data_IF_274552252398
#
_entry.id   IF_274552252398
#
_cell.length_a   1.000
_cell.length_b   1.000
_cell.length_c   1.000
_cell.angle_alpha   90.00
_cell.angle_beta   90.00
_cell.angle_gamma   90.00
#
_symmetry.space_group_name_H-M   'P 1'
#
loop_
_entity.id
_entity.type
_entity.pdbx_description
1 polymer ?
#
# COMPACT_ATOMS: atom_id res chain seq x y z
N UNK A 1 -22.28 17.63 -8.67
CA UNK A 1 -21.12 17.66 -7.90
C UNK A 1 -20.68 16.39 -8.71
N UNK A 2 -19.12 16.35 -9.41
CA UNK A 2 -18.60 15.53 -10.12
C UNK A 2 -18.73 13.94 -9.47
N UNK A 3 -18.31 12.83 -10.31
CA UNK A 3 -18.10 11.39 -9.72
C UNK A 3 -16.49 11.80 -9.20
N UNK A 4 -16.40 11.80 -8.05
CA UNK A 4 -14.86 11.71 -7.69
C UNK A 4 -14.79 9.93 -7.72
N UNK A 5 -13.72 9.52 -9.02
CA UNK A 5 -13.65 8.19 -9.57
C UNK A 5 -12.30 8.37 -8.05
N UNK A 6 -12.34 7.65 -7.42
CA UNK A 6 -11.78 6.90 -6.46
C UNK A 6 -10.43 6.00 -7.35
N UNK A 7 -8.67 6.41 -7.55
CA UNK A 7 -8.34 5.54 -7.88
C UNK A 7 -7.27 5.06 -7.24
N UNK A 8 -7.45 3.73 -7.38
CA UNK A 8 -5.66 2.63 -6.93
C UNK A 8 -4.74 2.48 -7.83
N UNK A 9 -3.78 3.30 -7.16
CA UNK A 9 -2.45 3.41 -7.99
C UNK A 9 -1.49 2.19 -7.43
N UNK A 10 -0.42 1.54 -8.69
CA UNK A 10 0.24 0.50 -7.93
C UNK A 10 1.61 0.85 -8.58
N UNK A 11 2.74 1.16 -7.34
CA UNK A 11 3.60 1.10 -7.80
C UNK A 11 5.00 -0.08 -7.92
N UNK A 12 5.36 -0.45 -9.27
CA UNK A 12 6.18 -1.38 -9.11
C UNK A 12 7.65 -0.89 -9.44
N UNK A 13 8.42 -2.13 -9.49
CA UNK A 13 9.80 -2.27 -9.78
C UNK A 13 10.69 -2.78 -9.02
N UNK A 14 12.04 -3.05 -9.26
CA UNK A 14 12.73 -3.65 -8.19
C UNK A 14 13.49 -2.94 -7.04
N UNK A 15 13.69 -3.89 -6.04
CA UNK A 15 14.30 -3.14 -4.67
C UNK A 15 15.15 -2.85 -5.04
N UNK A 16 15.23 -1.27 -4.31
CA UNK A 16 16.70 -0.28 -4.35
C UNK A 16 15.85 1.13 -5.55
N UNK A 17 14.95 0.29 -6.68
CA UNK A 17 14.97 1.73 -7.93
C UNK A 17 14.18 3.04 -7.26
N UNK A 18 14.08 3.33 -6.54
CA UNK A 18 13.47 4.53 -5.83
C UNK A 18 12.28 4.20 -5.73
N UNK A 19 11.20 3.61 -5.65
CA UNK A 19 9.75 3.40 -5.27
C UNK A 19 9.18 3.94 -4.54
N UNK A 20 9.62 4.67 -3.50
CA UNK A 20 8.77 4.69 -1.82
C UNK A 20 9.17 6.25 -1.92
N UNK A 21 10.44 6.41 -2.64
CA UNK A 21 10.77 7.81 -2.72
C UNK A 21 10.03 8.73 -3.64
N UNK A 22 9.54 8.01 -5.13
CA UNK A 22 8.56 8.41 -5.41
C UNK A 22 7.29 8.69 -5.28
N UNK A 23 6.49 7.62 -4.62
CA UNK A 23 5.58 7.34 -3.94
C UNK A 23 5.26 8.63 -3.50
N UNK A 24 6.19 9.23 -2.85
CA UNK A 24 5.82 9.94 -1.26
C UNK A 24 5.94 11.28 -1.77
N UNK A 25 6.85 11.41 -3.21
CA UNK A 25 7.18 12.79 -3.42
C UNK A 25 5.95 12.86 -4.60
N UNK A 26 5.40 11.86 -5.52
CA UNK A 26 4.29 12.19 -6.68
C UNK A 26 3.34 12.25 -5.50
N UNK A 27 2.72 11.86 -4.45
CA UNK A 27 1.50 12.02 -3.84
C UNK A 27 1.28 13.04 -2.27
N UNK A 28 2.83 13.87 -2.39
CA UNK A 28 2.47 14.48 -1.52
C UNK A 28 1.56 15.79 -1.59
N UNK A 29 1.15 16.44 -2.55
CA UNK A 29 0.17 18.15 -2.65
C UNK A 29 -1.15 16.92 -3.30
N UNK A 30 -1.64 15.36 -2.51
CA UNK A 30 -2.91 14.90 -3.17
C UNK A 30 -3.38 14.38 -1.85
N UNK A 31 -4.38 13.92 -1.93
CA UNK A 31 -5.14 12.93 -0.85
C UNK A 31 -4.96 11.45 -1.20
N UNK A 32 -3.89 11.34 -1.83
CA UNK A 32 -4.09 9.72 -1.70
C UNK A 32 -2.80 9.66 -0.83
N UNK A 33 -3.18 8.29 -0.07
CA UNK A 33 -2.67 8.11 1.26
C UNK A 33 -1.73 6.60 -0.29
N UNK A 34 -0.14 6.63 0.13
CA UNK A 34 0.58 5.43 0.34
C UNK A 34 0.41 4.26 0.93
N UNK A 35 0.17 3.07 1.00
CA UNK A 35 0.36 2.43 2.10
C UNK A 35 1.66 0.92 1.78
N UNK A 36 2.16 0.76 2.32
CA UNK A 36 3.55 -0.05 2.34
C UNK A 36 3.50 -1.12 3.79
N UNK A 37 3.68 -1.99 3.04
CA UNK A 37 3.98 -2.98 4.26
C UNK A 37 5.24 -3.19 5.32
N UNK A 38 5.94 -2.64 4.41
CA UNK A 38 7.65 -2.38 5.33
C UNK A 38 7.06 -1.21 6.27
N UNK A 39 6.84 -0.48 5.88
CA UNK A 39 6.39 1.02 6.98
C UNK A 39 5.46 0.59 7.60
N UNK A 40 4.27 0.04 7.46
CA UNK A 40 3.69 -0.76 8.58
C UNK A 40 4.14 -1.50 9.73
N UNK A 41 5.00 -3.02 9.11
CA UNK A 41 5.97 -3.69 10.03
C UNK A 41 6.89 -2.51 10.83
N UNK A 42 7.62 -1.89 10.65
CA UNK A 42 8.22 -1.05 11.25
C UNK A 42 7.89 -0.24 12.45
N UNK A 43 6.64 0.37 11.81
CA UNK A 43 5.77 1.13 12.71
C UNK A 43 5.55 -0.38 13.75
N UNK A 44 4.71 -1.48 13.83
CA UNK A 44 4.40 -2.66 14.34
C UNK A 44 6.06 -3.09 15.22
N UNK A 45 6.97 -3.17 15.13
CA UNK A 45 8.20 -3.61 15.55
C UNK A 45 8.93 -2.82 15.37
N UNK A 46 9.49 -1.78 16.28
CA UNK A 46 10.40 -0.32 15.50
C UNK A 46 11.99 -1.31 15.26
N UNK A 47 12.26 -1.89 16.53
CA UNK A 47 13.69 -2.73 17.01
C UNK A 47 13.77 -3.83 15.79
N UNK A 48 12.53 -4.04 15.57
CA UNK A 48 12.84 -5.85 14.30
C UNK A 48 11.18 -5.45 13.45
N UNK A 49 11.28 -5.10 12.34
CA UNK A 49 10.27 -5.39 11.55
C UNK A 49 9.90 -6.88 10.83
N UNK A 50 11.33 -7.60 10.88
CA UNK A 50 10.73 -9.08 10.40
C UNK A 50 9.76 -9.78 10.85
N UNK A 51 10.03 -8.97 12.35
CA UNK A 51 8.92 -10.09 13.03
C UNK A 51 7.52 -10.34 12.92
N UNK A 52 7.20 -8.67 12.23
CA UNK A 52 5.76 -8.28 11.87
C UNK A 52 5.44 -8.50 10.85
N UNK A 53 6.02 -8.89 9.43
CA UNK A 53 6.27 -8.58 8.50
C UNK A 53 4.26 -9.20 7.94
N UNK A 54 4.01 -10.71 8.29
CA UNK A 54 3.53 -11.59 8.40
C UNK A 54 1.85 -10.48 8.25
N UNK A 55 1.63 -9.89 10.16
CA UNK A 55 0.99 -9.30 10.43
C UNK A 55 0.62 -7.68 9.87
N UNK A 56 1.78 -7.03 9.13
CA UNK A 56 1.96 -6.30 8.09
C UNK A 56 1.25 -5.91 7.05
N UNK A 57 1.22 -7.39 6.77
CA UNK A 57 0.45 -7.58 5.35
C UNK A 57 -0.88 -8.08 5.26
N UNK A 58 -1.25 -8.33 6.87
CA UNK A 58 -2.66 -8.54 7.14
C UNK A 58 -3.61 -7.35 7.06
N UNK A 59 -2.72 -6.09 7.48
CA UNK A 59 -3.45 -5.05 8.04
C UNK A 59 -3.07 -3.76 6.57
N UNK A 60 -1.93 -4.36 5.93
CA UNK A 60 -2.31 -3.38 4.25
C UNK A 60 -3.32 -4.06 3.68
N UNK A 61 -3.26 -4.96 3.99
CA UNK A 61 -4.70 -6.10 2.97
C UNK A 61 -6.12 -5.07 3.27
N UNK A 62 -6.66 -5.20 4.86
CA UNK A 62 -7.61 -4.47 5.82
C UNK A 62 -7.21 -2.85 5.32
N UNK A 63 -6.48 -2.19 5.30
CA UNK A 63 -6.84 -0.65 4.65
C UNK A 63 -7.19 -0.73 3.25
N UNK A 64 -6.48 -1.63 2.54
CA UNK A 64 -6.88 -1.32 0.97
C UNK A 64 -8.55 -1.85 1.20
N UNK A 65 -8.83 -2.49 1.51
CA UNK A 65 -10.21 -2.91 1.74
C UNK A 65 -11.10 -1.86 2.45
N UNK A 66 -10.80 -1.34 3.44
CA UNK A 66 -10.94 0.04 4.13
C UNK A 66 -11.23 0.85 2.76
N UNK A 67 -10.48 1.10 1.58
CA UNK A 67 -10.40 2.24 0.78
C UNK A 67 -11.32 2.23 0.33
N UNK A 68 -11.45 0.53 -0.65
CA UNK A 68 -12.20 0.60 -1.96
C UNK A 68 -13.84 0.74 -1.20
N UNK A 69 -13.86 -0.08 -0.01
CA UNK A 69 -15.48 0.58 0.55
C UNK A 69 -15.84 2.16 0.91
N UNK A 70 -14.81 3.13 1.01
CA UNK A 70 -14.97 3.88 1.26
C UNK A 70 -14.92 5.09 -0.18
N UNK A 71 -14.74 4.31 -1.18
CA UNK A 71 -13.87 5.02 -2.56
C UNK A 71 -12.92 6.11 -2.43
N UNK A 72 -12.25 6.14 -1.80
CA UNK A 72 -11.11 6.80 -1.13
C UNK A 72 -9.67 6.26 -2.14
N UNK A 73 -9.01 7.57 -2.62
CA UNK A 73 -8.00 7.16 -3.61
C UNK A 73 -7.13 6.74 -2.86
N UNK A 74 -6.42 5.62 -3.28
CA UNK A 74 -5.08 5.02 -2.18
C UNK A 74 -3.55 4.79 -3.36
N UNK A 75 -2.80 4.70 -2.78
CA UNK A 75 -1.87 3.77 -3.43
C UNK A 75 -0.56 2.75 -2.32
N UNK A 76 -0.34 1.61 -3.59
CA UNK A 76 0.15 0.80 -2.98
C UNK A 76 1.81 0.63 -3.58
N UNK A 77 2.70 0.01 -2.77
CA UNK A 77 3.93 -0.24 -3.49
C UNK A 77 3.74 -1.90 -3.09
N UNK A 78 3.98 -2.47 -3.78
CA UNK A 78 4.50 -4.19 -3.71
C UNK A 78 5.53 -4.60 -4.96
N UNK A 79 5.56 -6.15 -4.29
CA UNK A 79 6.91 -6.76 -5.33
C UNK A 79 5.72 -7.54 -6.14
N UNK A 80 4.55 -7.59 -6.06
CA UNK A 80 3.65 -8.74 -6.32
C UNK A 80 4.50 -10.42 -6.13
N UNK A 81 5.20 -10.80 -5.35
CA UNK A 81 5.95 -11.67 -4.81
C UNK A 81 4.64 -12.73 -4.58
N UNK A 82 3.92 -12.54 -3.94
CA UNK A 82 2.75 -13.37 -3.29
C UNK A 82 2.01 -13.41 -4.31
N UNK A 83 1.96 -15.06 -5.02
CA UNK A 83 1.16 -15.43 -6.24
C UNK A 83 -0.53 -14.75 -6.25
N UNK A 84 -1.27 -15.09 -4.42
CA UNK A 84 -2.34 -14.68 -4.22
C UNK A 84 -2.72 -13.69 -3.68
N UNK A 85 -1.98 -12.42 -3.87
CA UNK A 85 -1.78 -11.26 -3.34
C UNK A 85 -3.23 -10.47 -4.43
N UNK A 86 -3.31 -10.97 -5.32
CA UNK A 86 -4.93 -10.27 -5.95
C UNK A 86 -5.79 -10.74 -5.87
N UNK A 87 -5.35 -12.57 -5.48
CA UNK A 87 -6.79 -12.89 -5.15
C UNK A 87 -7.41 -12.42 -3.82
N UNK A 88 -6.33 -12.29 -2.63
CA UNK A 88 -6.65 -11.02 -1.12
C UNK A 88 -7.41 -10.20 -1.10
N UNK A 89 -6.65 -9.73 -2.07
CA UNK A 89 -6.79 -7.82 -2.83
C UNK A 89 -8.07 -7.56 -3.23
N UNK A 90 -8.37 -8.12 -4.43
CA UNK A 90 -9.68 -7.82 -5.25
C UNK A 90 -10.57 -9.70 -5.34
N UNK A 91 -10.59 -10.35 -4.63
CA UNK A 91 -12.10 -10.58 -4.45
C UNK A 91 -12.96 -10.34 -3.40
#
# INVERSE_FOLDING_TARGET
MGKNNSTFTIIAGVNGSGKSTFALDYFKNTDTIFINADSIAMALSPSNPDLSQFRAGKLMLNEIKRRIKNKHSFSVETTLASKNYLKETFA
#
